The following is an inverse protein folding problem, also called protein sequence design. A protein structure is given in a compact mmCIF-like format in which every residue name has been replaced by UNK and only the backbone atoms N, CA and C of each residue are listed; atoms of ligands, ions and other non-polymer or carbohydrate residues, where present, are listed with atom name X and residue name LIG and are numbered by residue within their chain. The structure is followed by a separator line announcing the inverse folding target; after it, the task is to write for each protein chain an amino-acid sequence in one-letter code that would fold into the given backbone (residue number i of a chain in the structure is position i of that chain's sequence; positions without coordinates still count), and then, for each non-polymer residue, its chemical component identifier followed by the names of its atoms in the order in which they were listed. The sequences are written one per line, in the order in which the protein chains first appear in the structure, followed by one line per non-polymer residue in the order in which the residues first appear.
data_IF_032371906671
#
_entry.id   IF_032371906671
#
_cell.length_a   1.000
_cell.length_b   1.000
_cell.length_c   1.000
_cell.angle_alpha   90.00
_cell.angle_beta   90.00
_cell.angle_gamma   90.00
#
_symmetry.space_group_name_H-M   'P 1'
#
loop_
_entity.id
_entity.type
_entity.pdbx_description
1 polymer ?
#
# COMPACT_ATOMS: atom_id res chain seq x y z
N UNK A 1 -4.57 35.01 -20.04
CA UNK A 1 -3.43 33.83 -20.32
C UNK A 1 -4.68 32.95 -19.50
N UNK A 2 -4.26 31.58 -19.98
CA UNK A 2 -4.99 30.10 -18.97
C UNK A 2 -4.72 30.17 -17.23
N UNK A 3 -2.98 30.58 -17.30
CA UNK A 3 -2.83 30.78 -16.06
C UNK A 3 -2.92 31.92 -14.90
N UNK A 4 -3.80 32.72 -15.66
CA UNK A 4 -4.40 33.83 -15.42
C UNK A 4 -5.59 33.47 -14.82
N UNK A 5 -6.11 32.92 -15.41
CA UNK A 5 -7.69 32.65 -14.85
C UNK A 5 -7.63 31.18 -13.90
N UNK A 6 -6.35 30.33 -13.62
CA UNK A 6 -6.29 29.42 -13.40
C UNK A 6 -6.16 30.17 -11.51
N UNK A 7 -5.42 31.56 -11.43
CA UNK A 7 -5.08 32.28 -10.64
C UNK A 7 -6.30 32.63 -10.01
N UNK A 8 -6.86 33.30 -10.34
CA UNK A 8 -8.07 33.56 -10.07
C UNK A 8 -9.24 32.81 -9.35
N UNK A 9 -9.50 31.99 -10.16
CA UNK A 9 -10.13 30.83 -9.54
C UNK A 9 -9.56 30.14 -8.41
N UNK A 10 -7.97 29.86 -8.16
CA UNK A 10 -7.45 29.60 -6.88
C UNK A 10 -7.11 30.81 -5.69
N UNK A 11 -7.99 31.95 -6.20
CA UNK A 11 -7.99 33.37 -5.33
C UNK A 11 -9.90 32.85 -4.84
N UNK A 12 -10.68 32.63 -5.40
CA UNK A 12 -11.49 32.78 -5.01
C UNK A 12 -12.02 31.52 -4.00
N UNK A 13 -11.51 30.38 -4.60
CA UNK A 13 -11.34 28.78 -3.67
C UNK A 13 -10.91 29.02 -2.00
N UNK A 14 -9.70 30.24 -2.34
CA UNK A 14 -9.48 30.54 -0.88
C UNK A 14 -9.75 31.87 0.19
N UNK A 15 -10.90 32.31 -0.79
CA UNK A 15 -11.83 33.35 0.29
C UNK A 15 -12.91 32.92 0.21
N UNK A 16 -13.30 31.59 -0.39
CA UNK A 16 -14.20 30.64 -0.21
C UNK A 16 -14.21 30.20 1.62
N UNK A 17 -12.70 29.39 1.55
CA UNK A 17 -12.13 28.62 2.91
C UNK A 17 -11.87 29.62 3.85
N UNK A 18 -11.48 31.03 3.68
CA UNK A 18 -11.60 32.19 4.26
C UNK A 18 -12.85 32.50 4.94
N UNK A 19 -13.84 32.45 4.23
CA UNK A 19 -15.27 32.73 5.01
C UNK A 19 -15.91 31.54 5.51
N UNK A 20 -15.60 30.49 4.84
CA UNK A 20 -16.39 29.09 5.75
C UNK A 20 -15.71 29.49 7.26
N UNK A 21 -14.36 29.15 7.29
CA UNK A 21 -13.94 29.68 8.63
C UNK A 21 -14.42 30.84 9.52
N UNK A 22 -14.53 31.71 9.39
CA UNK A 22 -14.88 32.78 9.89
C UNK A 22 -16.54 32.90 10.18
N UNK A 23 -16.95 31.37 9.43
CA UNK A 23 -18.52 31.68 10.25
C UNK A 23 -18.55 30.06 10.37
N UNK A 24 -17.54 29.42 10.31
CA UNK A 24 -18.11 28.01 11.12
C UNK A 24 -16.92 27.63 12.09
N UNK A 25 -15.36 28.11 11.86
CA UNK A 25 -14.44 27.31 12.16
C UNK A 25 -14.02 28.65 13.67
N UNK A 26 -13.42 28.33 14.36
CA UNK A 26 -12.34 29.09 15.24
C UNK A 26 -10.94 29.96 14.01
N UNK A 27 -10.72 30.71 14.50
CA UNK A 27 -9.91 32.15 13.89
C UNK A 27 -8.51 30.86 13.32
N UNK A 28 -8.23 30.41 12.41
CA UNK A 28 -6.88 29.96 11.71
C UNK A 28 -7.13 28.37 11.79
N UNK A 29 -8.09 27.95 11.81
CA UNK A 29 -8.42 26.52 12.04
C UNK A 29 -7.79 25.63 9.86
N UNK A 30 -8.36 26.53 9.27
CA UNK A 30 -7.80 26.31 7.71
C UNK A 30 -7.12 27.17 7.37
N UNK A 31 -6.50 28.65 7.52
CA UNK A 31 -5.56 29.09 7.02
C UNK A 31 -3.59 28.88 7.44
N UNK A 32 -4.30 28.48 8.86
CA UNK A 32 -3.02 28.10 9.67
C UNK A 32 -2.16 26.81 9.94
N UNK A 33 -2.51 25.97 8.38
CA UNK A 33 -2.13 24.69 8.56
C UNK A 33 -1.18 24.67 7.80
N UNK A 34 -0.08 25.25 8.68
CA UNK A 34 1.61 24.80 8.46
C UNK A 34 1.50 23.06 9.14
N UNK A 35 2.03 22.09 8.06
CA UNK A 35 1.92 20.63 8.41
C UNK A 35 2.56 20.20 9.96
N UNK A 36 2.94 20.86 11.11
CA UNK A 36 3.20 20.60 12.35
C UNK A 36 2.05 21.26 13.21
N UNK A 37 1.24 22.31 12.66
CA UNK A 37 -0.15 22.25 13.82
C UNK A 37 -1.36 21.79 13.14
N UNK A 38 -0.96 20.82 12.01
CA UNK A 38 -2.44 20.13 11.38
C UNK A 38 -2.97 19.04 12.39
N UNK A 39 -1.98 18.57 13.32
CA UNK A 39 -2.77 16.94 13.95
C UNK A 39 -3.68 17.81 15.11
N UNK A 40 -3.19 18.88 15.41
CA UNK A 40 -4.30 19.68 16.49
C UNK A 40 -5.34 20.32 15.58
N UNK A 41 -5.43 20.86 14.43
CA UNK A 41 -6.02 21.23 13.88
C UNK A 41 -7.59 20.15 13.58
N UNK A 42 -6.87 19.43 13.55
CA UNK A 42 -7.76 17.95 13.06
C UNK A 42 -9.13 17.86 14.15
N UNK A 43 -8.60 17.96 15.52
CA UNK A 43 -9.54 18.09 16.41
C UNK A 43 -10.44 18.80 16.25
N UNK A 44 -10.02 20.49 15.45
CA UNK A 44 -10.64 21.53 15.56
C UNK A 44 -11.60 21.37 14.37
N UNK A 45 -11.65 19.93 13.16
CA UNK A 45 -12.63 19.76 12.24
C UNK A 45 -13.62 20.18 12.43
N UNK A 46 -14.51 20.76 12.03
CA UNK A 46 -16.15 20.43 12.26
C UNK A 46 -16.72 19.41 12.28
N UNK A 47 -17.78 19.35 13.27
CA UNK A 47 -18.07 17.87 13.35
C UNK A 47 -19.09 18.13 12.90
N UNK A 48 -19.61 19.24 11.84
CA UNK A 48 -20.40 19.24 10.69
C UNK A 48 -20.15 18.67 9.31
N UNK A 49 -20.91 17.25 8.95
CA UNK A 49 -20.95 16.27 7.23
C UNK A 49 -20.85 17.58 6.52
N UNK A 50 -21.30 18.14 6.01
CA UNK A 50 -22.00 18.96 5.96
C UNK A 50 -20.93 19.79 5.31
N UNK A 51 -20.40 20.58 6.34
CA UNK A 51 -19.08 21.52 6.33
C UNK A 51 -17.77 20.94 5.63
N UNK A 52 -17.53 19.45 6.37
CA UNK A 52 -16.52 19.24 6.22
C UNK A 52 -16.77 18.78 4.49
N UNK A 53 -17.60 17.95 3.76
CA UNK A 53 -17.89 17.65 3.07
C UNK A 53 -17.48 19.29 1.77
N UNK A 54 -18.02 20.29 2.09
CA UNK A 54 -17.54 21.35 1.57
C UNK A 54 -16.43 21.93 1.10
N UNK A 55 -15.72 21.67 2.85
CA UNK A 55 -14.30 22.21 3.01
C UNK A 55 -13.58 21.19 1.90
N UNK A 56 -13.48 20.06 2.16
CA UNK A 56 -12.92 19.02 1.52
C UNK A 56 -13.04 19.11 0.04
N UNK A 57 -13.82 19.34 -0.46
CA UNK A 57 -13.88 19.76 -1.87
C UNK A 57 -13.84 21.10 -2.82
N UNK A 58 -13.52 22.05 -1.48
CA UNK A 58 -12.28 23.61 -1.81
C UNK A 58 -11.36 23.14 -1.82
N UNK A 59 -9.99 22.38 -1.04
CA UNK A 59 -9.50 21.38 -0.97
C UNK A 59 -8.80 20.83 -1.81
N UNK A 60 -9.71 20.26 -2.45
CA UNK A 60 -9.71 19.19 -3.75
C UNK A 60 -9.11 19.71 -4.88
N UNK A 61 -10.11 20.78 -5.01
CA UNK A 61 -9.98 21.87 -6.55
C UNK A 61 -9.04 22.79 -5.96
N UNK A 62 -8.59 23.46 -5.08
CA UNK A 62 -7.47 23.99 -4.97
C UNK A 62 -6.07 22.94 -5.03
N UNK A 63 -6.03 21.72 -4.67
CA UNK A 63 -4.98 20.75 -5.71
C UNK A 63 -4.94 20.43 -6.71
N UNK A 64 -6.16 20.46 -7.41
CA UNK A 64 -5.97 20.62 -8.92
C UNK A 64 -6.09 21.25 -9.52
N UNK A 65 -6.18 22.82 -9.17
CA UNK A 65 -6.17 24.16 -10.25
C UNK A 65 -4.18 24.03 -9.49
N UNK A 66 -3.63 23.69 -8.46
CA UNK A 66 -2.18 23.98 -8.20
C UNK A 66 -1.38 22.59 -9.46
N UNK A 67 -1.77 21.32 -9.42
CA UNK A 67 -1.83 20.64 -10.55
C UNK A 67 -1.27 21.61 -11.79
N UNK A 68 -2.59 21.77 -12.27
CA UNK A 68 -2.23 22.80 -13.37
C UNK A 68 -1.48 23.39 -13.75
N UNK A 69 -1.23 24.18 -12.43
CA UNK A 69 -0.46 25.29 -12.28
C UNK A 69 1.66 24.49 -12.52
N UNK A 70 1.70 23.04 -12.36
CA UNK A 70 2.70 22.90 -12.07
C UNK A 70 3.32 23.17 -10.66
N UNK A 71 2.33 23.57 -9.25
CA UNK A 71 2.63 23.39 -8.40
C UNK A 71 2.66 22.47 -7.93
N UNK A 72 3.70 21.74 -7.95
CA UNK A 72 3.73 19.96 -7.10
C UNK A 72 3.88 20.19 -5.45
N UNK A 73 4.68 21.31 -4.74
CA UNK A 73 4.86 21.73 -3.44
C UNK A 73 3.49 21.51 -3.18
N UNK A 74 2.39 22.38 -3.17
CA UNK A 74 1.47 22.91 -2.97
C UNK A 74 0.14 21.98 -3.34
N UNK A 75 0.39 21.32 -4.32
CA UNK A 75 -0.71 20.50 -4.86
C UNK A 75 -0.56 19.67 -4.07
N UNK A 76 0.17 18.90 -3.68
CA UNK A 76 0.74 17.27 -2.44
C UNK A 76 0.00 17.93 -1.28
N UNK A 77 -0.17 19.21 -0.72
CA UNK A 77 -0.29 19.65 0.43
C UNK A 77 -1.79 20.08 0.37
N UNK A 78 -2.37 20.28 -0.58
CA UNK A 78 -3.45 20.50 -0.48
C UNK A 78 -4.55 19.23 -0.84
N UNK A 79 -4.09 18.04 -1.46
CA UNK A 79 -5.00 16.96 -1.41
C UNK A 79 -4.40 16.39 -0.33
N UNK A 80 -3.68 16.05 0.48
CA UNK A 80 -3.31 15.76 1.67
C UNK A 80 -4.41 16.52 3.08
N UNK A 81 -4.63 17.68 2.67
CA UNK A 81 -5.65 18.27 3.60
C UNK A 81 -7.24 18.05 3.33
N UNK A 82 -7.39 17.68 2.03
CA UNK A 82 -8.28 17.47 1.90
C UNK A 82 -8.95 15.96 1.84
N UNK A 83 -7.78 14.96 2.17
CA UNK A 83 -8.24 13.60 1.85
C UNK A 83 -8.16 13.30 4.07
N UNK A 84 -7.47 14.31 4.77
CA UNK A 84 -7.47 14.40 6.17
C UNK A 84 -9.01 15.08 6.61
N UNK A 85 -9.20 15.89 5.83
CA UNK A 85 -10.71 15.95 6.29
C UNK A 85 -12.01 15.01 5.48
N UNK A 86 -12.25 14.36 4.27
CA UNK A 86 -12.67 13.74 4.08
C UNK A 86 -12.09 12.06 3.88
N UNK A 87 -11.40 11.32 4.29
CA UNK A 87 -10.83 9.94 4.27
C UNK A 87 -11.86 8.94 3.41
N UNK A 88 -12.87 9.10 3.64
CA UNK A 88 -14.18 8.34 3.26
C UNK A 88 -13.96 8.93 1.87
N UNK A 89 -14.05 9.52 0.86
CA UNK A 89 -13.92 9.66 -0.62
C UNK A 89 -12.93 9.58 -1.30
N UNK A 90 -13.26 7.95 -2.08
CA UNK A 90 -11.67 7.93 -2.98
C UNK A 90 -11.92 8.52 -3.75
N UNK A 91 -12.07 10.08 -4.59
CA UNK A 91 -11.99 10.53 -4.87
C UNK A 91 -10.50 11.52 -5.02
N UNK A 92 -10.50 11.80 -3.24
CA UNK A 92 -8.98 12.65 -3.11
C UNK A 92 -7.80 11.60 -2.91
N UNK A 93 -7.93 10.75 -2.87
CA UNK A 93 -7.51 9.02 -2.78
C UNK A 93 -6.94 9.25 -4.31
N UNK A 94 -7.69 8.88 -5.34
CA UNK A 94 -7.39 9.20 -6.57
C UNK A 94 -6.38 10.37 -7.40
N UNK A 95 -6.75 11.54 -6.86
CA UNK A 95 -5.92 12.72 -7.22
C UNK A 95 -4.71 12.52 -6.38
N UNK A 96 -4.32 11.95 -5.79
CA UNK A 96 -3.40 11.60 -4.84
C UNK A 96 -2.02 10.27 -5.87
N UNK A 97 -2.74 9.78 -6.14
CA UNK A 97 -2.99 8.40 -7.22
C UNK A 97 -1.98 8.97 -8.42
N UNK A 98 -2.71 10.52 -8.75
CA UNK A 98 -2.29 11.17 -10.12
C UNK A 98 -0.78 11.92 -9.82
N UNK A 99 -0.91 12.13 -8.87
CA UNK A 99 -0.07 13.25 -8.37
C UNK A 99 1.61 12.65 -8.06
N UNK A 100 1.27 11.42 -7.54
CA UNK A 100 2.60 10.68 -7.82
C UNK A 100 3.05 9.72 -8.69
N UNK A 101 1.58 9.50 -9.75
CA UNK A 101 2.44 8.70 -10.91
C UNK A 101 2.87 9.93 -12.07
N UNK A 102 2.81 11.55 -11.81
CA UNK A 102 2.82 12.51 -12.85
C UNK A 102 4.12 13.14 -12.50
N UNK A 103 4.92 13.14 -11.04
CA UNK A 103 5.68 13.78 -10.70
C UNK A 103 6.57 12.99 -10.00
N UNK A 104 7.52 12.16 -10.96
CA UNK A 104 8.58 11.85 -10.78
C UNK A 104 9.55 12.11 -9.58
N UNK A 105 10.05 12.01 -8.68
CA UNK A 105 10.45 12.69 -7.34
C UNK A 105 11.79 12.48 -8.48
N UNK A 106 12.73 13.74 -9.09
CA UNK A 106 13.99 14.02 -9.32
C UNK A 106 15.32 12.95 -7.95
N UNK A 107 15.45 11.93 -8.42
CA UNK A 107 16.17 11.36 -7.33
C UNK A 107 17.57 12.39 -7.61
N UNK A 108 18.17 12.71 -6.55
CA UNK A 108 19.46 13.67 -6.72
C UNK A 108 20.68 12.42 -6.80
N UNK A 109 20.34 11.30 -7.54
CA UNK A 109 21.40 10.59 -8.17
C UNK A 109 22.13 10.99 -9.55
N UNK A 110 22.74 11.55 -9.31
CA UNK A 110 23.32 12.58 -10.51
C UNK A 110 24.04 11.38 -11.88
N UNK A 111 23.48 10.46 -11.84
CA UNK A 111 23.83 9.65 -12.75
C UNK A 111 22.72 9.39 -13.79
N UNK A 112 23.25 10.27 -15.15
CA UNK A 112 22.61 10.33 -16.40
C UNK A 112 22.23 8.61 -17.14
N UNK A 113 21.89 7.57 -16.32
CA UNK A 113 21.49 7.00 -17.18
C UNK A 113 20.48 6.40 -16.78
N UNK A 114 19.66 7.11 -18.42
CA UNK A 114 18.77 6.70 -18.74
C UNK A 114 17.57 6.04 -18.11
N UNK A 115 16.38 6.82 -18.02
CA UNK A 115 14.52 6.30 -18.13
C UNK A 115 14.31 4.58 -17.77
N UNK A 116 15.24 3.94 -17.13
CA UNK A 116 14.40 2.43 -16.59
C UNK A 116 14.38 2.65 -15.59
N UNK A 117 14.94 3.21 -14.23
CA UNK A 117 14.20 3.32 -13.29
C UNK A 117 12.63 4.42 -13.41
N UNK A 118 11.52 3.91 -14.21
CA UNK A 118 10.17 4.31 -13.55
C UNK A 118 10.02 4.28 -12.62
N UNK A 119 10.37 5.61 -11.71
CA UNK A 119 10.44 5.77 -10.54
C UNK A 119 9.67 5.06 -9.58
N UNK A 120 10.49 3.43 -9.17
CA UNK A 120 9.23 2.32 -8.87
C UNK A 120 8.60 2.95 -7.55
N UNK A 121 9.64 3.60 -6.47
CA UNK A 121 8.83 4.04 -4.95
C UNK A 121 6.90 5.01 -5.87
N UNK A 122 7.52 6.11 -6.55
CA UNK A 122 6.37 7.16 -7.12
C UNK A 122 5.33 5.93 -7.54
N UNK A 123 5.71 4.55 -8.80
CA UNK A 123 4.32 4.17 -9.09
C UNK A 123 3.83 3.06 -7.75
N UNK A 124 4.48 2.57 -7.15
CA UNK A 124 4.17 1.90 -6.11
C UNK A 124 3.17 2.48 -5.12
N UNK A 125 3.72 4.06 -4.86
CA UNK A 125 2.52 4.89 -3.93
C UNK A 125 1.71 5.36 -4.69
N UNK A 126 1.56 5.55 -6.21
CA UNK A 126 0.54 5.79 -7.05
C UNK A 126 -0.38 4.49 -6.73
N UNK A 127 -0.20 3.73 -7.23
CA UNK A 127 -0.77 2.19 -6.74
C UNK A 127 -1.38 2.13 -5.50
N UNK A 128 -0.76 2.39 -4.51
CA UNK A 128 -1.12 2.75 -2.91
C UNK A 128 -2.28 3.46 -3.07
N UNK A 129 -2.80 4.94 -3.85
CA UNK A 129 -3.86 5.68 -3.71
C UNK A 129 -4.81 5.38 -4.45
N UNK A 130 -4.66 4.50 -5.23
CA UNK A 130 -5.30 4.08 -6.49
C UNK A 130 -5.69 3.10 -6.16
N UNK A 131 -5.61 2.00 -5.08
CA UNK A 131 -6.17 1.05 -4.50
C UNK A 131 -7.13 1.38 -3.23
N UNK A 132 -6.54 2.69 -2.81
CA UNK A 132 -7.20 3.33 -1.29
C UNK A 132 -8.48 3.80 -2.05
N UNK A 133 -8.62 4.61 -3.25
CA UNK A 133 -9.58 5.01 -4.15
C UNK A 133 -10.82 4.19 -3.94
N UNK A 134 -10.43 3.15 -4.65
CA UNK A 134 -11.35 1.66 -5.14
C UNK A 134 -12.36 1.44 -3.89
N UNK A 135 -11.11 1.31 -2.85
CA UNK A 135 -11.83 0.42 -1.36
C UNK A 135 -12.19 1.63 -0.74
N UNK A 136 -12.11 2.63 -0.42
CA UNK A 136 -12.47 3.87 0.57
C UNK A 136 -14.05 3.45 0.47
N UNK A 137 -14.88 3.83 1.72
CA UNK A 137 -16.11 3.89 1.80
C UNK A 137 -17.38 4.53 0.79
N UNK A 138 -16.94 5.73 0.30
CA UNK A 138 -17.15 6.06 -0.95
C UNK A 138 -16.09 6.10 -2.44
N UNK A 139 -16.24 5.25 -3.20
CA UNK A 139 -15.57 4.55 -3.62
C UNK A 139 -15.08 5.43 -5.13
N UNK A 140 -14.10 5.48 -5.79
CA UNK A 140 -13.69 6.10 -7.30
C UNK A 140 -13.25 4.89 -7.74
N UNK A 141 -13.39 5.47 -9.23
CA UNK A 141 -13.11 4.71 -10.59
C UNK A 141 -11.60 4.82 -10.29
N UNK A 142 -10.48 4.08 -10.36
CA UNK A 142 -9.27 3.89 -10.67
C UNK A 142 -8.57 3.10 -11.25
N UNK A 143 -9.50 1.64 -11.40
CA UNK A 143 -8.65 0.58 -12.20
C UNK A 143 -8.17 1.10 -13.34
N UNK A 144 -9.22 1.60 -14.09
CA UNK A 144 -7.98 1.76 -15.21
C UNK A 144 -6.58 2.39 -14.93
N UNK A 145 -6.49 2.95 -14.38
CA UNK A 145 -5.18 4.11 -13.90
C UNK A 145 -4.08 2.98 -13.30
N UNK A 146 -4.64 2.02 -12.57
CA UNK A 146 -3.94 0.50 -12.19
C UNK A 146 -3.70 -0.10 -13.59
N UNK A 147 -4.11 -0.34 -14.20
CA UNK A 147 -4.24 -1.41 -15.22
C UNK A 147 -2.89 -0.72 -16.36
N UNK A 148 -3.32 0.58 -16.45
CA UNK A 148 -2.20 1.41 -17.18
C UNK A 148 -0.73 1.55 -16.62
N UNK A 149 -0.44 1.18 -15.23
CA UNK A 149 0.40 1.57 -14.31
C UNK A 149 1.13 -0.01 -14.81
N UNK A 150 0.61 -0.86 -14.44
CA UNK A 150 0.79 -2.24 -14.04
C UNK A 150 1.09 -2.93 -15.58
N UNK A 151 0.95 -2.44 -17.23
CA UNK A 151 0.71 -2.95 -18.20
C UNK A 151 2.23 -2.06 -18.94
N UNK A 152 2.45 -0.34 -18.02
CA UNK A 152 3.75 0.09 -18.31
C UNK A 152 4.97 -0.84 -18.04
N UNK A 153 4.97 -1.32 -16.64
CA UNK A 153 5.42 -1.92 -15.71
C UNK A 153 5.90 -2.96 -16.25
N UNK A 154 4.90 -3.90 -16.79
CA UNK A 154 5.38 -5.48 -17.58
C UNK A 154 6.14 -5.00 -18.73
N UNK A 155 5.18 -4.41 -19.53
CA UNK A 155 6.59 -4.04 -20.63
C UNK A 155 7.98 -3.20 -20.73
N UNK A 156 7.95 -3.06 -19.91
CA UNK A 156 9.32 -1.68 -19.81
C UNK A 156 10.41 -3.03 -19.07
N UNK A 157 10.35 -3.97 -18.04
CA UNK A 157 10.82 -5.03 -17.50
C UNK A 157 10.80 -6.21 -18.34
N UNK A 158 10.50 -6.13 -19.23
CA UNK A 158 10.29 -7.17 -20.52
C UNK A 158 11.62 -7.21 -21.68
N UNK A 159 11.40 -5.63 -21.63
CA UNK A 159 11.94 -5.21 -22.52
C UNK A 159 13.18 -5.11 -22.20
N UNK A 160 13.69 -4.89 -21.01
CA UNK A 160 15.09 -3.96 -20.03
C UNK A 160 15.52 -4.75 -18.85
N UNK A 161 15.22 -5.56 -19.01
CA UNK A 161 14.74 -6.37 -17.29
C UNK A 161 16.14 -5.68 -16.43
N UNK A 162 15.89 -4.89 -15.22
CA UNK A 162 17.06 -4.69 -14.53
C UNK A 162 18.50 -5.43 -13.91
N UNK A 163 19.65 -5.44 -13.74
CA UNK A 163 20.47 -6.38 -13.47
C UNK A 163 20.17 -6.63 -12.18
N UNK A 164 19.99 -5.37 -11.47
CA UNK A 164 19.69 -6.01 -9.65
C UNK A 164 18.24 -5.06 -9.33
N UNK A 165 17.20 -5.71 -9.74
CA UNK A 165 15.84 -4.80 -9.15
C UNK A 165 16.17 -3.86 -7.93
N UNK A 166 15.42 -3.19 -7.37
CA UNK A 166 15.31 -2.94 -5.94
C UNK A 166 13.86 -3.72 -5.29
N UNK A 167 13.70 -3.74 -4.23
CA UNK A 167 12.01 -4.18 -3.82
C UNK A 167 10.78 -3.48 -4.56
N UNK A 168 10.67 -2.24 -4.53
CA UNK A 168 9.73 -1.83 -5.27
C UNK A 168 9.42 -2.43 -6.96
N UNK A 169 10.60 -2.16 -7.64
CA UNK A 169 10.38 -2.96 -8.97
C UNK A 169 10.14 -4.24 -9.11
N UNK A 170 10.65 -5.50 -8.12
CA UNK A 170 10.06 -6.55 -8.33
C UNK A 170 8.30 -6.95 -7.97
N UNK A 171 8.26 -6.02 -6.74
CA UNK A 171 6.90 -6.33 -6.59
C UNK A 171 5.65 -5.51 -7.09
N UNK A 172 6.38 -4.61 -7.88
CA UNK A 172 6.15 -4.07 -9.27
C UNK A 172 5.61 -5.07 -10.43
N UNK A 173 6.47 -6.02 -10.67
CA UNK A 173 6.64 -6.47 -11.62
C UNK A 173 5.67 -7.77 -11.51
N UNK A 174 5.87 -8.49 -9.96
CA UNK A 174 5.08 -9.36 -9.43
C UNK A 174 3.71 -9.02 -9.72
N UNK A 175 3.09 -7.90 -9.11
CA UNK A 175 1.68 -7.81 -9.41
C UNK A 175 1.70 -6.93 -11.15
N UNK A 176 2.01 -6.90 -12.17
CA UNK A 176 2.41 -6.62 -12.94
C UNK A 176 1.53 -8.32 -13.40
N UNK A 177 2.59 -8.88 -13.81
CA UNK A 177 2.56 -10.57 -14.10
C UNK A 177 0.89 -10.37 -13.62
N UNK A 178 0.68 -10.68 -12.57
CA UNK A 178 -0.28 -10.96 -11.71
C UNK A 178 -1.74 -10.42 -12.51
N UNK A 179 -1.48 -9.39 -12.90
CA UNK A 179 -2.87 -8.59 -13.76
C UNK A 179 -2.82 -8.92 -15.11
N UNK A 180 -1.41 -9.15 -16.08
CA UNK A 180 -1.33 -9.62 -16.99
C UNK A 180 -2.02 -11.07 -17.24
N UNK A 181 -1.78 -12.31 -16.48
CA UNK A 181 -1.99 -13.25 -16.54
C UNK A 181 -1.60 -14.48 -17.48
N UNK A 182 -0.24 -13.92 -17.47
CA UNK A 182 1.06 -14.35 -18.48
C UNK A 182 1.15 -15.34 -17.41
N UNK A 183 1.58 -16.47 -17.95
CA UNK A 183 2.23 -17.71 -17.39
C UNK A 183 4.00 -16.54 -17.29
N UNK A 184 4.17 -17.71 -15.85
CA UNK A 184 5.61 -17.31 -15.26
C UNK A 184 6.23 -18.50 -15.82
N UNK A 185 7.13 -18.85 -16.42
CA UNK A 185 8.22 -19.79 -16.61
C UNK A 185 9.27 -19.72 -15.02
N UNK A 186 9.40 -18.51 -14.82
CA UNK A 186 10.22 -18.94 -13.66
C UNK A 186 9.80 -18.04 -12.09
N UNK A 187 8.50 -18.77 -11.83
CA UNK A 187 7.81 -18.31 -10.90
C UNK A 187 8.50 -18.24 -9.86
N UNK A 188 9.23 -19.58 -9.34
CA UNK A 188 10.18 -19.48 -7.87
C UNK A 188 11.10 -18.75 -8.18
N UNK A 189 12.22 -18.47 -9.06
CA UNK A 189 13.17 -17.26 -8.83
C UNK A 189 12.33 -16.06 -8.85
N UNK A 190 11.73 -15.55 -9.06
CA UNK A 190 10.74 -14.32 -8.80
C UNK A 190 10.26 -14.08 -7.52
N UNK A 191 9.86 -15.20 -7.11
CA UNK A 191 9.40 -15.18 -5.87
C UNK A 191 10.36 -15.36 -4.43
N UNK A 192 11.32 -16.17 -4.99
CA UNK A 192 12.81 -15.97 -4.42
C UNK A 192 13.52 -14.56 -4.39
N UNK A 193 13.68 -13.77 -5.27
CA UNK A 193 14.34 -12.85 -5.62
C UNK A 193 13.11 -11.79 -4.62
N UNK A 194 11.87 -11.71 -4.55
CA UNK A 194 10.93 -10.81 -3.92
C UNK A 194 11.24 -11.13 -2.41
N UNK A 195 11.27 -12.58 -1.86
CA UNK A 195 11.86 -12.61 -0.74
C UNK A 195 13.07 -12.01 -0.28
N UNK A 196 14.05 -12.60 -0.84
CA UNK A 196 15.19 -11.85 -0.86
C UNK A 196 15.21 -10.29 -0.37
N UNK A 197 14.99 -9.54 -1.12
CA UNK A 197 14.59 -8.27 -1.80
C UNK A 197 13.69 -7.43 -0.20
N UNK A 198 12.58 -8.33 0.14
CA UNK A 198 12.31 -7.96 1.18
C UNK A 198 12.90 -7.91 2.64
N UNK A 199 13.38 -9.31 2.77
CA UNK A 199 13.90 -9.70 3.84
C UNK A 199 15.23 -8.66 4.23
N UNK A 200 15.82 -7.89 3.15
CA UNK A 200 16.92 -7.52 3.09
C UNK A 200 17.05 -5.76 3.62
N UNK A 201 15.74 -5.62 3.01
CA UNK A 201 15.41 -4.13 2.79
C UNK A 201 14.22 -3.84 3.82
N UNK A 202 13.38 -4.29 4.62
CA UNK A 202 12.17 -4.32 5.45
C UNK A 202 12.65 -3.79 6.90
N UNK A 203 13.95 -4.06 7.24
CA UNK A 203 14.37 -3.38 8.44
C UNK A 203 14.39 -1.94 8.37
N UNK A 204 14.96 -1.66 6.95
CA UNK A 204 15.35 0.26 6.50
C UNK A 204 13.57 0.58 5.61
N UNK A 205 13.18 -0.55 5.59
CA UNK A 205 11.57 0.11 5.53
C UNK A 205 10.91 0.58 6.70
N UNK A 206 10.41 2.41 6.34
CA UNK A 206 9.57 2.45 7.14
C UNK A 206 7.67 2.19 7.31
N UNK A 207 7.27 1.47 8.33
CA UNK A 207 6.22 0.85 8.83
C UNK A 207 4.52 1.45 7.64
N UNK A 208 4.75 2.80 7.74
CA UNK A 208 4.15 3.44 6.25
C UNK A 208 4.38 2.25 5.18
N UNK A 209 5.58 2.14 4.71
CA UNK A 209 5.62 1.43 3.18
C UNK A 209 5.11 0.18 3.69
N UNK A 210 5.78 -0.60 4.44
CA UNK A 210 4.81 -2.01 4.90
C UNK A 210 3.66 -1.83 4.99
N UNK A 211 2.67 -0.67 5.30
CA UNK A 211 1.19 -1.09 5.22
C UNK A 211 0.90 -0.46 3.99
N UNK A 212 1.37 -0.17 3.18
CA UNK A 212 1.24 0.35 1.40
C UNK A 212 1.64 -1.12 0.69
N UNK A 213 2.21 -1.74 0.82
CA UNK A 213 2.69 -2.98 0.05
C UNK A 213 1.27 -3.85 0.40
N UNK A 214 1.58 -4.12 1.81
CA UNK A 214 -0.30 -4.70 2.64
C UNK A 214 -1.03 -5.09 1.59
N UNK A 215 -1.59 -3.25 1.58
CA UNK A 215 -3.15 -2.83 1.28
C UNK A 215 -3.27 -2.85 -0.44
N UNK A 216 -1.81 -3.14 -1.09
CA UNK A 216 -1.36 -3.17 -2.51
C UNK A 216 -2.03 -4.75 -2.80
N UNK A 217 -1.39 -5.63 -1.96
CA UNK A 217 -1.89 -7.14 -2.12
C UNK A 217 -3.05 -7.29 -1.67
N UNK A 218 -3.27 -6.84 -0.77
CA UNK A 218 -5.18 -7.08 -0.44
C UNK A 218 -6.09 -6.77 -1.43
N UNK A 219 -5.21 -5.16 -2.08
CA UNK A 219 -6.60 -4.65 -3.15
C UNK A 219 -6.54 -5.46 -4.15
N UNK A 220 -5.50 -6.05 -4.46
CA UNK A 220 -5.14 -6.66 -5.92
C UNK A 220 -6.37 -7.95 -5.57
N UNK A 221 -6.02 -8.81 -4.19
CA UNK A 221 -6.67 -10.16 -4.60
C UNK A 221 -7.85 -10.11 -4.09
N UNK A 222 -8.55 -8.93 -3.84
CA UNK A 222 -9.85 -8.47 -4.20
C UNK A 222 -10.43 -8.17 -5.64
N UNK A 223 -9.74 -7.68 -6.23
CA UNK A 223 -9.49 -7.42 -7.66
C UNK A 223 -9.48 -8.55 -8.58
N UNK A 224 -8.72 -9.97 -8.37
CA UNK A 224 -8.50 -11.08 -8.77
C UNK A 224 -9.14 -12.36 -8.61
N UNK A 225 -9.82 -12.43 -6.98
CA UNK A 225 -10.52 -13.58 -6.48
C UNK A 225 -11.43 -14.36 -7.41
N UNK A 226 -12.38 -13.49 -8.58
CA UNK A 226 -12.55 -14.65 -9.41
C UNK A 226 -11.97 -14.81 -10.40
N UNK A 227 -10.47 -14.64 -10.45
CA UNK A 227 -9.48 -15.60 -11.69
C UNK A 227 -8.62 -16.67 -11.14
N UNK A 228 -8.79 -17.97 -11.06
CA UNK A 228 -8.84 -19.20 -10.18
C UNK A 228 -6.99 -19.22 -10.46
N UNK A 229 -6.27 -18.99 -11.33
CA UNK A 229 -5.09 -18.58 -11.57
C UNK A 229 -4.27 -17.37 -11.10
N UNK A 230 -4.87 -16.16 -10.88
CA UNK A 230 -4.19 -15.63 -10.51
C UNK A 230 -4.35 -15.11 -8.93
N UNK A 231 -5.33 -16.13 -8.58
CA UNK A 231 -5.80 -16.10 -7.04
C UNK A 231 -4.59 -16.87 -6.24
N UNK A 232 -3.81 -18.05 -6.80
CA UNK A 232 -2.80 -19.03 -6.48
C UNK A 232 -1.55 -17.94 -6.54
N UNK A 233 -1.13 -17.55 -7.16
CA UNK A 233 0.28 -16.56 -7.45
C UNK A 233 -0.05 -15.37 -6.08
N UNK A 234 -1.39 -14.94 -6.15
CA UNK A 234 -1.35 -13.82 -5.10
C UNK A 234 -1.42 -14.42 -3.58
N UNK A 235 -2.16 -15.76 -3.29
CA UNK A 235 -1.95 -16.08 -2.01
C UNK A 235 -0.72 -16.63 -1.53
N UNK A 236 0.52 -16.91 -2.70
CA UNK A 236 1.81 -17.27 -2.52
C UNK A 236 2.79 -16.02 -2.14
N UNK A 237 1.97 -14.81 -2.74
CA UNK A 237 2.43 -13.52 -2.62
C UNK A 237 2.49 -12.75 -1.36
N UNK A 238 1.06 -13.27 -0.69
CA UNK A 238 0.48 -12.91 0.55
C UNK A 238 1.41 -13.63 1.84
N UNK A 239 0.96 -14.85 1.39
CA UNK A 239 2.27 -15.97 2.01
C UNK A 239 3.71 -15.16 2.72
N UNK A 240 4.41 -15.00 1.64
CA UNK A 240 5.91 -14.85 1.35
C UNK A 240 5.74 -13.78 2.49
N UNK A 241 4.79 -12.33 2.00
CA UNK A 241 5.12 -10.72 2.45
C UNK A 241 4.61 -11.54 3.83
N UNK A 242 3.92 -12.28 4.42
CA UNK A 242 3.51 -12.62 6.06
C UNK A 242 4.62 -13.56 6.39
N UNK A 243 5.23 -14.28 6.27
CA UNK A 243 6.24 -14.84 6.37
C UNK A 243 7.75 -14.07 7.21
N UNK A 244 7.93 -13.21 6.21
CA UNK A 244 8.96 -12.55 6.06
C UNK A 244 8.79 -11.33 7.60
N UNK A 245 7.39 -10.84 7.47
CA UNK A 245 6.53 -10.06 8.49
C UNK A 245 6.74 -10.54 9.84
N UNK A 246 6.25 -11.64 10.14
CA UNK A 246 6.55 -12.42 11.40
C UNK A 246 7.88 -12.88 11.67
N UNK A 247 8.33 -13.21 11.19
CA UNK A 247 10.57 -13.24 11.09
C UNK A 247 10.98 -12.09 11.77
N UNK A 248 10.39 -10.84 11.27
CA UNK A 248 10.90 -9.63 11.71
C UNK A 248 10.42 -8.91 13.00
N UNK A 249 9.04 -9.76 13.48
CA UNK A 249 8.51 -9.07 14.72
C UNK A 249 8.98 -9.71 15.65
N UNK A 250 8.85 -11.42 15.64
CA UNK A 250 9.51 -12.09 16.10
C UNK A 250 11.03 -12.35 16.50
N UNK A 251 11.90 -11.34 14.92
CA UNK A 251 13.25 -10.98 15.43
C UNK A 251 13.52 -9.70 16.17
N UNK A 252 12.41 -8.37 16.43
CA UNK A 252 12.34 -7.48 16.85
C UNK A 252 11.55 -7.66 18.47
N UNK A 253 11.13 -8.77 18.71
CA UNK A 253 10.41 -8.50 19.74
C UNK A 253 10.37 -8.12 21.37
N UNK A 254 11.77 -8.12 21.59
CA UNK A 254 12.65 -7.23 22.53
C UNK A 254 12.55 -5.96 22.20
N UNK A 255 12.53 -5.75 21.43
CA UNK A 255 12.67 -4.00 21.19
C UNK A 255 11.58 -3.01 21.51
N UNK A 256 11.30 -2.29 22.33
CA UNK A 256 10.41 -1.58 23.44
C UNK A 256 9.52 -0.56 21.88
N UNK A 257 9.44 -0.73 20.54
CA UNK A 257 9.32 -0.51 19.69
C UNK A 257 8.29 -1.61 18.88
N UNK A 258 7.61 -2.49 19.40
CA UNK A 258 6.81 -2.70 18.33
C UNK A 258 5.81 -1.64 18.34
N UNK A 259 5.47 -0.76 17.51
CA UNK A 259 4.40 0.79 17.19
C UNK A 259 3.15 0.16 17.36
N UNK A 260 1.75 0.77 17.58
CA UNK A 260 0.50 0.45 16.85
C UNK A 260 0.73 0.47 15.66
N UNK A 261 1.38 0.37 14.96
CA UNK A 261 1.10 0.34 13.35
C UNK A 261 1.58 -1.44 13.07
N UNK A 262 3.01 -2.24 13.91
CA UNK A 262 2.89 -3.41 13.80
C UNK A 262 1.41 -4.17 14.47
N UNK A 263 0.70 -3.72 15.42
CA UNK A 263 -0.27 -4.38 16.06
C UNK A 263 -1.61 -4.17 14.68
N UNK A 264 -1.54 -3.12 14.07
CA UNK A 264 -2.23 -2.90 12.80
C UNK A 264 -1.94 -4.13 12.00
N UNK A 265 -0.96 -4.00 11.43
CA UNK A 265 -0.35 -4.68 10.49
C UNK A 265 -0.64 -6.49 10.60
N UNK A 266 -0.70 -6.86 11.91
CA UNK A 266 -0.92 -8.12 12.62
C UNK A 266 -2.69 -7.99 12.25
N UNK A 267 -3.33 -7.47 12.52
CA UNK A 267 -5.10 -7.28 12.42
C UNK A 267 -5.00 -7.79 11.32
N UNK A 268 -4.45 -6.53 10.33
CA UNK A 268 -5.20 -6.90 9.32
C UNK A 268 -4.67 -8.62 8.01
N UNK A 269 -3.61 -9.01 8.84
CA UNK A 269 -3.10 -9.87 8.32
C UNK A 269 -4.30 -11.50 8.89
N UNK A 270 -4.31 -10.76 10.22
CA UNK A 270 -4.93 -12.05 10.50
C UNK A 270 -6.57 -12.41 10.03
N UNK A 271 -7.14 -10.50 9.23
CA UNK A 271 -8.67 -11.05 8.58
C UNK A 271 -8.16 -11.51 7.54
N UNK A 272 -7.19 -11.59 6.86
CA UNK A 272 -7.00 -12.33 5.47
C UNK A 272 -6.66 -13.67 5.56
N UNK A 273 -6.18 -14.34 6.94
CA UNK A 273 -5.80 -15.00 7.26
C UNK A 273 -6.80 -15.88 7.44
N UNK A 274 -8.11 -15.58 7.78
CA UNK A 274 -9.88 -16.11 8.03
C UNK A 274 -10.47 -16.42 6.28
N UNK A 275 -10.14 -15.45 5.62
CA UNK A 275 -9.68 -15.64 3.83
C UNK A 275 -9.22 -16.95 3.59
N UNK A 276 -7.88 -16.97 3.92
CA UNK A 276 -6.96 -18.15 3.53
C UNK A 276 -7.43 -19.49 4.06
N UNK A 277 -8.34 -19.70 5.01
CA UNK A 277 -7.75 -20.89 6.11
C UNK A 277 -8.19 -22.27 4.86
N UNK A 278 -8.26 -22.02 3.92
CA UNK A 278 -8.13 -23.44 3.59
C UNK A 278 -7.23 -24.02 2.72
N UNK A 279 -6.08 -22.90 3.36
CA UNK A 279 -4.37 -23.57 2.67
C UNK A 279 -4.02 -24.06 3.96
N UNK A 280 -3.36 -25.26 4.27
CA UNK A 280 -3.02 -26.02 5.48
C UNK A 280 -1.97 -25.41 5.66
N UNK A 281 -0.94 -25.04 4.78
CA UNK A 281 0.63 -24.12 5.03
C UNK A 281 0.33 -22.79 5.85
N UNK A 282 -1.06 -22.23 5.17
CA UNK A 282 -1.28 -20.92 6.05
C UNK A 282 -1.87 -20.93 7.48
N UNK A 283 -2.70 -21.66 7.78
CA UNK A 283 -3.65 -22.17 8.64
C UNK A 283 -2.65 -22.19 9.62
N UNK A 284 -1.19 -23.00 9.74
CA UNK A 284 -0.24 -22.86 10.51
C UNK A 284 0.75 -21.96 11.05
N UNK A 285 0.79 -21.08 9.82
CA UNK A 285 2.01 -19.74 9.66
C UNK A 285 1.07 -18.65 10.99
N UNK A 286 -0.29 -18.65 10.20
CA UNK A 286 -1.57 -17.90 11.00
C UNK A 286 -1.52 -18.03 12.05
N UNK A 287 -2.33 -19.42 12.86
CA UNK A 287 -2.32 -19.60 14.48
C UNK A 287 -1.23 -19.09 15.27
N UNK A 288 -0.20 -18.67 14.95
CA UNK A 288 1.06 -18.09 15.53
C UNK A 288 0.63 -16.73 15.76
N UNK A 289 -0.36 -15.57 14.48
CA UNK A 289 0.01 -14.43 14.56
C UNK A 289 -1.14 -14.16 15.98
N UNK A 290 -2.46 -14.70 16.30
CA UNK A 290 -2.88 -14.48 17.04
C UNK A 290 -2.48 -14.73 18.44
N UNK A 291 -1.58 -15.66 18.64
CA UNK A 291 -0.77 -15.53 20.12
C UNK A 291 0.23 -14.40 19.76
N UNK A 292 0.81 -14.23 19.41
CA UNK A 292 1.59 -13.08 18.94
C UNK A 292 1.27 -11.93 19.34
N UNK A 293 -0.21 -11.55 18.93
CA UNK A 293 -1.10 -10.47 19.28
C UNK A 293 -1.39 -10.63 20.86
N UNK A 294 -2.27 -11.80 21.12
CA UNK A 294 -2.74 -11.75 22.60
C UNK A 294 -1.59 -12.00 23.66
N UNK A 295 -0.44 -12.31 23.26
CA UNK A 295 0.93 -12.20 24.06
C UNK A 295 1.73 -11.00 24.14
N UNK A 296 1.36 -10.00 23.34
CA UNK A 296 1.50 -8.59 22.98
C UNK A 296 0.97 -7.88 23.96
N UNK A 297 -0.60 -7.80 23.68
CA UNK A 297 -1.69 -7.09 24.52
C UNK A 297 -1.48 -7.27 25.96
N UNK A 298 -1.19 -8.66 26.19
CA UNK A 298 -0.48 -8.75 27.59
C UNK A 298 0.35 -8.50 28.40
N UNK A 299 1.56 -8.44 26.91
CA UNK A 299 2.66 -7.51 27.84
C UNK A 299 2.73 -6.35 27.82
N UNK A 300 1.74 -5.57 26.89
CA UNK A 300 1.32 -3.75 27.46
C UNK A 300 0.60 -3.94 28.52
N UNK A 301 -0.15 -4.54 28.65
CA UNK A 301 -1.13 -4.65 29.57
C UNK A 301 -0.66 -4.10 31.28
N UNK A 302 0.41 -4.91 31.62
CA UNK A 302 1.35 -5.48 32.44
C UNK A 302 2.44 -4.42 32.61
N UNK A 303 2.91 -3.72 30.92
CA UNK A 303 4.04 -2.49 31.10
C UNK A 303 3.26 -1.00 31.79
N UNK A 304 2.01 -0.74 31.04
CA UNK A 304 1.21 -0.04 31.43
C UNK A 304 -0.27 -0.08 31.79
N UNK A 305 -0.57 -0.48 33.17
CA UNK A 305 -2.27 -0.91 33.17
C UNK A 305 -3.09 0.82 32.75
N UNK A 306 -2.48 1.56 32.84
CA UNK A 306 -3.16 3.18 32.42
C UNK A 306 -3.25 3.79 31.21
N UNK A 307 -2.18 2.76 30.54
CA UNK A 307 -2.33 3.54 29.43
C UNK A 307 -3.38 3.14 28.57
N UNK A 308 -3.98 4.67 28.71
CA UNK A 308 -4.73 4.47 27.01
C UNK A 308 -4.49 4.77 26.26
N UNK A 309 -4.27 3.60 25.13
CA UNK A 309 -4.11 3.44 24.13
C UNK A 309 -4.89 4.69 23.15
N UNK A 310 -4.46 6.02 23.65
CA UNK A 310 -5.00 6.57 22.41
C UNK A 310 -5.56 6.22 21.42
N UNK A 311 -6.49 6.77 21.15
CA UNK A 311 -7.37 6.16 19.48
C UNK A 311 -6.31 7.47 18.73
N UNK A 312 -5.75 8.40 18.90
CA UNK A 312 -4.72 8.84 18.29
C UNK A 312 -3.94 8.99 17.27
N UNK A 313 -3.77 7.48 17.93
CA UNK A 313 -2.59 6.36 16.74
C UNK A 313 -3.11 6.32 15.34
N UNK A 314 -4.22 5.92 15.34
CA UNK A 314 -4.77 5.36 14.38
C UNK A 314 -5.00 6.80 13.21
N UNK A 315 -4.96 8.15 13.78
CA UNK A 315 -5.03 8.89 12.62
C UNK A 315 -6.75 9.17 11.49
N UNK A 316 -6.55 9.42 10.19
CA UNK A 316 -7.79 9.10 9.64
C UNK A 316 -8.41 7.96 9.60
N UNK A 317 -7.92 6.81 10.60
CA UNK A 317 -8.69 6.17 10.66
C UNK A 317 -9.64 5.95 12.22
N UNK A 318 -9.87 6.87 12.63
CA UNK A 318 -10.49 6.82 13.90
C UNK A 318 -12.42 7.13 13.10
N UNK A 319 -12.15 7.59 12.00
CA UNK A 319 -13.73 7.38 11.13
C UNK A 319 -14.24 6.04 10.77
N UNK A 320 -13.20 5.36 10.73
CA UNK A 320 -13.88 3.54 10.08
C UNK A 320 -14.07 2.97 11.81
N UNK A 321 -13.65 3.45 12.71
CA UNK A 321 -13.89 2.48 13.91
C UNK A 321 -14.88 4.28 14.71
N UNK A 322 -15.96 3.96 14.23
CA UNK A 322 -16.82 5.29 14.89
C UNK A 322 -17.66 4.85 16.11
N UNK A 323 -17.51 4.05 16.87
CA UNK A 323 -17.35 4.23 18.04
C UNK A 323 -16.08 4.49 18.89
N UNK A 324 -16.64 5.22 20.29
CA UNK A 324 -16.02 5.13 21.47
C UNK A 324 -15.63 3.68 22.06
N UNK A 325 -14.89 3.00 21.67
CA UNK A 325 -14.04 1.92 21.44
C UNK A 325 -13.43 2.30 22.81
N UNK A 326 -13.47 2.08 23.78
CA UNK A 326 -12.80 2.07 25.45
C UNK A 326 -11.57 0.70 24.93
N UNK A 327 -10.44 0.87 25.77
CA UNK A 327 -9.44 0.00 25.27
C UNK A 327 -9.89 -1.34 25.57
N UNK A 328 -11.14 -1.32 26.75
CA UNK A 328 -11.52 -2.92 26.76
C UNK A 328 -12.71 -3.04 25.46
N UNK A 329 -13.48 -2.17 24.96
CA UNK A 329 -14.32 -2.64 23.88
C UNK A 329 -13.63 -2.71 22.56
N UNK A 330 -12.62 -2.32 22.36
CA UNK A 330 -11.46 -3.10 20.91
C UNK A 330 -10.84 -3.95 21.42
N UNK A 331 -10.57 -4.82 22.81
CA UNK A 331 -9.91 -5.87 23.11
C UNK A 331 -11.29 -7.14 23.46
N UNK A 332 -13.07 -6.48 23.65
CA UNK A 332 -13.92 -7.62 23.33
C UNK A 332 -14.14 -7.57 21.96
N UNK A 333 -13.53 -6.78 21.06
CA UNK A 333 -14.25 -6.78 19.36
C UNK A 333 -12.68 -7.84 18.92
N UNK A 334 -11.48 -7.96 19.26
CA UNK A 334 -10.78 -8.67 19.52
C UNK A 334 -11.28 -9.56 19.66
N UNK A 335 -11.31 -10.34 21.09
CA UNK A 335 -12.12 -11.33 21.85
C UNK A 335 -13.48 -11.99 20.70
N UNK A 336 -14.19 -10.97 20.76
CA UNK A 336 -15.45 -11.48 19.69
C UNK A 336 -15.23 -12.13 18.06
N UNK A 337 -14.06 -11.79 17.63
CA UNK A 337 -13.68 -12.25 16.44
C UNK A 337 -12.78 -13.38 16.33
N UNK A 338 -12.22 -13.07 17.26
CA UNK A 338 -11.28 -14.57 17.65
C UNK A 338 -11.76 -15.70 18.20
N UNK A 339 -13.04 -15.39 18.61
CA UNK A 339 -13.72 -16.52 19.18
C UNK A 339 -13.09 -17.49 20.62
N UNK A 340 -13.96 -18.18 21.21
CA UNK A 340 -13.47 -18.85 22.30
C UNK A 340 -12.99 -19.85 21.66
N UNK A 341 -11.58 -20.12 21.93
CA UNK A 341 -10.48 -21.12 21.54
C UNK A 341 -11.27 -22.20 22.37
N UNK A 342 -10.72 -23.77 21.69
CA UNK A 342 -10.83 -24.83 22.17
C UNK A 342 -9.18 -25.19 22.10
N UNK A 343 -8.77 -25.93 23.85
CA UNK A 343 -7.10 -25.97 24.22
C UNK A 343 -6.81 -26.63 23.46
N UNK A 344 -5.48 -26.88 22.46
CA UNK A 344 -5.46 -26.95 21.55
C UNK A 344 -4.64 -28.67 22.56
N UNK A 345 -5.25 -29.97 22.26
CA UNK A 345 -4.44 -30.99 22.62
C UNK A 345 -2.61 -30.92 22.52
N UNK A 346 -1.90 -31.10 23.04
CA UNK A 346 -0.69 -30.89 22.30
C UNK A 346 -0.09 -32.31 21.76
N UNK A 347 0.26 -32.17 21.08
CA UNK A 347 1.02 -33.15 20.26
C UNK A 347 2.48 -33.80 21.04
N UNK A 348 2.61 -34.64 21.27
CA UNK A 348 4.04 -35.30 21.75
C UNK A 348 5.18 -34.78 21.35
N UNK A 349 6.08 -34.30 21.92
CA UNK A 349 7.45 -33.72 21.69
C UNK A 349 8.17 -34.70 20.47
N UNK A 350 8.69 -34.15 19.43
CA UNK A 350 9.63 -35.09 18.48
C UNK A 350 10.74 -34.68 18.61
N UNK A 351 12.03 -34.84 19.48
CA UNK A 351 13.27 -34.15 19.22
C UNK A 351 14.06 -34.55 17.80
N UNK A 352 13.92 -33.64 17.29
CA UNK A 352 15.55 -33.91 16.17
C UNK A 352 16.19 -32.62 16.12
N UNK A 353 17.44 -32.77 15.89
CA UNK A 353 18.83 -31.93 15.66
C UNK A 353 19.05 -31.80 14.19
N UNK A 354 20.15 -31.37 13.99
CA UNK A 354 20.84 -30.68 12.76
C UNK A 354 19.86 -30.53 11.61
N UNK A 355 20.29 -29.81 10.89
CA UNK A 355 20.63 -29.08 9.49
C UNK A 355 21.11 -27.49 9.36
N UNK A 356 22.65 -27.72 8.85
CA UNK A 356 23.66 -26.67 8.83
C UNK A 356 22.99 -26.71 7.19
N UNK A 357 22.83 -25.44 6.75
CA UNK A 357 22.53 -24.97 5.69
C UNK A 357 24.02 -24.47 4.66
N UNK A 358 23.71 -24.88 3.38
CA UNK A 358 24.95 -24.07 2.74
C UNK A 358 24.02 -23.12 1.64
N UNK A 359 24.50 -22.07 1.29
CA UNK A 359 23.92 -20.93 0.14
C UNK A 359 24.54 -20.94 -0.57
N UNK A 360 24.46 -21.40 -1.72
CA UNK A 360 24.58 -20.92 -3.16
C UNK A 360 23.96 -19.84 -4.09
N UNK A 361 24.68 -18.82 -4.55
CA UNK A 361 24.18 -17.66 -5.07
C UNK A 361 23.85 -18.14 -6.63
N UNK A 362 23.08 -18.63 -7.04
CA UNK A 362 22.87 -18.56 -8.41
C UNK A 362 22.19 -16.96 -8.71
N UNK A 363 22.70 -16.87 -10.25
CA UNK A 363 21.86 -15.55 -11.20
C UNK A 363 20.61 -15.68 -11.09
N UNK A 364 20.05 -14.72 -11.21
CA UNK A 364 18.40 -14.17 -11.58
C UNK A 364 18.25 -13.98 -12.93
N UNK A 365 17.91 -15.01 -13.98
CA UNK A 365 17.75 -15.30 -15.22
C UNK A 365 16.40 -15.00 -15.28
N UNK A 366 15.50 -14.34 -15.51
CA UNK A 366 14.19 -14.47 -15.88
C UNK A 366 13.69 -14.47 -17.00
N UNK A 367 13.11 -15.58 -17.99
CA UNK A 367 12.91 -15.43 -19.33
C UNK A 367 11.24 -15.24 -19.37
N UNK A 368 10.59 -14.55 -19.69
CA UNK A 368 9.02 -14.00 -19.90
C UNK A 368 8.48 -14.39 -21.56
N UNK A 369 8.13 -15.79 -21.57
CA UNK A 369 7.76 -15.99 -22.85
C UNK A 369 6.20 -15.74 -23.45
N UNK A 370 6.28 -14.71 -24.64
CA UNK A 370 5.05 -13.94 -24.96
C UNK A 370 4.22 -14.81 -25.72
N UNK A 371 3.43 -15.58 -25.76
CA UNK A 371 2.59 -16.50 -26.52
C UNK A 371 1.59 -15.72 -27.18
N UNK A 372 2.08 -15.15 -27.97
CA UNK A 372 0.74 -14.66 -29.02
C UNK A 372 1.69 -13.91 -30.34
N UNK A 373 1.87 -15.24 -31.30
CA UNK A 373 2.70 -15.14 -32.56
C UNK A 373 1.88 -14.54 -33.60
N UNK A 374 1.91 -13.57 -34.15
CA UNK A 374 0.68 -13.58 -35.06
C UNK A 374 1.64 -13.63 -36.25
N UNK A 375 1.05 -15.11 -37.08
CA UNK A 375 2.15 -15.52 -38.30
C UNK A 375 1.62 -14.46 -39.43
N UNK A 376 2.54 -13.96 -40.19
CA UNK A 376 2.46 -13.59 -40.97
C UNK A 376 3.38 -13.72 -41.87
N UNK A 377 2.35 -15.15 -42.45
CA UNK A 377 3.36 -16.08 -43.64
C UNK A 377 3.27 -15.03 -44.85
N UNK A 378 3.80 -14.61 -45.19
CA UNK A 378 4.20 -14.47 -46.81
C UNK A 378 5.16 -15.23 -47.37
N UNK A 379 5.07 -16.54 -47.96
CA UNK A 379 6.22 -17.04 -48.79
C UNK A 379 6.11 -15.93 -49.78
N UNK A 380 7.31 -15.80 -50.90
CA UNK A 380 8.16 -15.47 -51.54
C UNK A 380 9.46 -15.73 -52.26
N UNK A 381 10.03 -16.90 -52.93
CA UNK A 381 11.20 -17.46 -52.84
C UNK A 381 11.70 -16.91 -54.36
N UNK A 382 12.70 -16.63 -54.55
CA UNK A 382 13.86 -16.73 -55.76
C UNK A 382 14.18 -15.41 -56.32
N UNK A 383 15.23 -14.98 -56.58
CA UNK A 383 15.93 -15.38 -56.99
C UNK A 383 17.88 -14.75 -57.17
N UNK A 384 18.70 -14.73 -56.59
CA UNK A 384 20.19 -14.66 -56.90
C UNK A 384 20.22 -14.72 -58.43
N UNK A 385 20.90 -13.63 -59.04
CA UNK A 385 21.97 -13.40 -60.27
C UNK A 385 22.58 -12.06 -59.94
N UNK A 386 24.00 -12.93 -60.08
CA UNK A 386 25.21 -11.64 -60.16
C UNK A 386 25.68 -11.14 -61.43
N UNK A 387 25.67 -10.00 -61.49
CA UNK A 387 26.87 -9.22 -62.45
C UNK A 387 27.40 -7.44 -61.93
#
# INVERSE_FOLDING_TARGET
SYTNVLRSCFGELREAVMLVEHKYGDDGMFTSLNQEKFTNALREIPRDSALRQFAGTLFLHMGDILRYMNDEELCQKYYTIALLIQPEKGQTWNQLGVFYESNPKKTNSGSNEKLHAVNAYNLFTSLYYYYRAIFAPIPFTAEKNIKRILAKVFKEFTKNPPAKPDFEEIFLVLLAVIDSNTDITNEDALFKGFRSSIRDQILDLEVKDFLQILLIILGTYEMMIKKPKNRRIIERLLTETYEVLVGLLLQNWDSVFINTYHLYVMSMLERVSINLENHPDVKASFACVSDIMELYLERELQLDPLRNFSIDCFGPLSDLVQTDLSYASFLSYLKATIGPRKEPELPPILNTSDTTSVFDTDELNVTLTSNDAIEVMTNSSATTSTS
#
